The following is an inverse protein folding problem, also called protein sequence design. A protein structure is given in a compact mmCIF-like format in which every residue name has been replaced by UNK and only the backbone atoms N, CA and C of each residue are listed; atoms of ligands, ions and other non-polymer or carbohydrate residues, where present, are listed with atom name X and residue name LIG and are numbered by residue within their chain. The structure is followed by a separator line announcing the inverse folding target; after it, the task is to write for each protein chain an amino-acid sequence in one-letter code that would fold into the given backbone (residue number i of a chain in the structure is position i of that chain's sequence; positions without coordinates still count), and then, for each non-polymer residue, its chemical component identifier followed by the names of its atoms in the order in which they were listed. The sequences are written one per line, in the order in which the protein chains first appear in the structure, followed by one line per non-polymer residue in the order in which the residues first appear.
data_IF_311379849696
#
_entry.id   IF_311379849696
#
_cell.length_a   1.000
_cell.length_b   1.000
_cell.length_c   1.000
_cell.angle_alpha   90.00
_cell.angle_beta   90.00
_cell.angle_gamma   90.00
#
_symmetry.space_group_name_H-M   'P 1'
#
loop_
_entity.id
_entity.type
_entity.pdbx_description
1 polymer ?
#
# COMPACT_ATOMS: atom_id res chain seq x y z
N UNK A 1 0.60 -8.59 1.52
CA UNK A 1 1.48 -8.64 2.61
C UNK A 1 0.90 -7.63 3.71
N UNK A 2 1.44 -7.60 4.64
CA UNK A 2 0.73 -6.34 5.62
C UNK A 2 2.02 -6.48 6.34
N UNK A 3 2.53 -5.56 6.85
CA UNK A 3 4.12 -5.82 7.41
C UNK A 3 4.09 -5.22 9.05
N UNK A 4 3.49 -3.77 9.43
CA UNK A 4 2.94 -3.21 10.75
C UNK A 4 1.45 -4.38 11.33
N UNK A 5 2.02 -3.66 12.34
CA UNK A 5 1.16 -4.65 13.57
C UNK A 5 -0.35 -3.57 13.39
N UNK A 6 -0.03 -2.27 13.29
CA UNK A 6 -1.64 -1.67 12.95
C UNK A 6 -1.72 -1.54 14.54
N UNK A 7 -1.50 -1.30 15.71
CA UNK A 7 -1.61 -0.74 17.46
C UNK A 7 -1.84 0.09 17.19
N UNK A 8 -0.56 1.33 16.70
CA UNK A 8 -1.02 2.49 16.68
C UNK A 8 -2.17 2.97 16.03
N UNK A 9 -3.09 2.61 15.54
CA UNK A 9 -4.19 3.15 14.51
C UNK A 9 -4.86 4.17 15.57
N UNK A 10 -5.46 5.70 14.96
CA UNK A 10 -5.83 6.58 15.14
C UNK A 10 -7.14 5.64 15.95
N UNK A 11 -7.82 6.26 17.20
CA UNK A 11 -8.83 6.07 18.12
C UNK A 11 -10.04 7.08 18.15
N UNK A 12 -10.88 6.84 17.84
CA UNK A 12 -11.87 7.65 18.18
C UNK A 12 -13.56 6.69 18.05
N UNK A 13 -14.82 7.67 18.31
CA UNK A 13 -15.85 6.84 18.65
C UNK A 13 -16.03 5.53 19.66
N UNK A 14 -16.13 4.21 18.72
CA UNK A 14 -16.67 3.35 19.37
C UNK A 14 -15.44 2.53 19.55
N UNK A 15 -14.25 2.57 19.47
CA UNK A 15 -12.73 2.32 19.54
C UNK A 15 -12.05 3.79 20.49
N UNK A 16 -12.48 4.26 21.08
CA UNK A 16 -11.63 5.32 22.11
C UNK A 16 -11.26 4.64 23.04
N UNK A 17 -11.84 3.69 23.53
CA UNK A 17 -10.96 3.09 24.92
C UNK A 17 -9.95 1.98 24.45
N UNK A 18 -10.15 2.05 23.36
CA UNK A 18 -9.20 0.29 23.45
C UNK A 18 -7.77 0.68 23.30
N UNK A 19 -7.11 -0.55 23.99
CA UNK A 19 -5.69 -0.74 23.88
C UNK A 19 -4.88 -0.54 22.85
N UNK A 20 -3.82 -1.01 22.86
CA UNK A 20 -3.02 -1.09 21.92
C UNK A 20 -3.05 -2.79 21.23
N UNK A 21 -3.34 -4.08 22.43
CA UNK A 21 -3.65 -5.01 21.63
C UNK A 21 -4.62 -5.03 21.34
N UNK A 22 -5.83 -4.42 21.71
CA UNK A 22 -7.13 -4.43 21.18
C UNK A 22 -7.04 -4.05 19.43
N UNK A 23 -6.53 -2.59 19.63
CA UNK A 23 -6.66 -2.51 18.21
C UNK A 23 -5.69 -3.61 17.03
N UNK A 24 -4.88 -4.13 17.62
CA UNK A 24 -3.93 -4.90 17.24
C UNK A 24 -4.84 -5.72 16.24
N UNK A 25 -5.80 -7.13 17.52
CA UNK A 25 -7.03 -7.81 17.06
C UNK A 25 -7.87 -6.88 16.23
N UNK A 26 -8.40 -5.79 16.28
CA UNK A 26 -8.92 -5.27 14.95
C UNK A 26 -8.59 -4.94 14.19
N UNK A 27 -7.48 -4.87 13.76
CA UNK A 27 -6.52 -4.68 12.10
C UNK A 27 -6.25 -5.94 11.72
N UNK A 28 -5.80 -6.74 12.95
CA UNK A 28 -5.99 -8.36 12.22
C UNK A 28 -7.34 -9.01 11.24
N UNK A 29 -8.44 -8.35 12.11
CA UNK A 29 -9.54 -8.71 11.41
C UNK A 29 -9.93 -8.09 10.49
N UNK A 30 -10.14 -6.97 10.28
CA UNK A 30 -9.89 -6.14 9.14
C UNK A 30 -9.24 -6.64 7.64
N UNK A 31 -8.40 -6.85 7.92
CA UNK A 31 -6.95 -7.39 7.15
C UNK A 31 -7.57 -8.77 6.41
N UNK A 32 -8.28 -10.05 7.82
CA UNK A 32 -8.56 -11.08 6.76
C UNK A 32 -9.58 -11.20 5.92
N UNK A 33 -10.44 -9.84 6.80
CA UNK A 33 -11.81 -9.69 5.73
C UNK A 33 -11.81 -8.94 4.63
N UNK A 34 -11.01 -8.08 4.09
CA UNK A 34 -10.21 -7.99 3.28
C UNK A 34 -9.66 -8.52 2.24
N UNK A 35 -9.05 -10.13 2.77
CA UNK A 35 -8.57 -10.78 2.13
C UNK A 35 -9.59 -11.96 1.65
N UNK A 36 -10.51 -11.73 2.05
CA UNK A 36 -11.57 -12.46 1.99
C UNK A 36 -12.82 -11.71 0.78
N UNK A 37 -12.95 -10.55 0.77
CA UNK A 37 -13.78 -9.71 -0.07
C UNK A 37 -13.00 -9.62 -1.21
N UNK A 38 -11.97 -9.95 -1.22
CA UNK A 38 -11.14 -9.30 -2.16
C UNK A 38 -10.52 -10.31 -3.07
N UNK A 39 -10.39 -11.53 -2.06
CA UNK A 39 -10.09 -13.01 -2.77
C UNK A 39 -8.77 -13.65 -3.10
N UNK A 40 -7.85 -12.66 -1.97
CA UNK A 40 -6.58 -12.97 -2.50
C UNK A 40 -6.26 -14.21 -2.14
N UNK A 41 -5.45 -14.95 -3.53
CA UNK A 41 -4.83 -15.56 -2.83
C UNK A 41 -3.86 -16.35 -1.78
N UNK A 42 -3.49 -15.24 -1.13
CA UNK A 42 -3.03 -15.38 0.60
C UNK A 42 -2.92 -14.16 1.22
N UNK A 43 -2.79 -14.01 2.68
CA UNK A 43 -2.98 -12.87 3.49
C UNK A 43 -1.87 -12.71 4.56
N UNK A 44 -0.75 -12.49 3.98
CA UNK A 44 0.81 -12.47 4.94
C UNK A 44 0.39 -11.13 6.10
N UNK A 45 0.98 -11.37 7.29
CA UNK A 45 0.69 -10.24 8.06
C UNK A 45 1.89 -10.59 9.22
N UNK A 46 2.62 -9.62 9.28
CA UNK A 46 4.32 -9.52 9.75
C UNK A 46 4.24 -9.05 10.92
N UNK A 47 3.62 -8.33 12.09
CA UNK A 47 2.97 -8.29 12.65
C UNK A 47 4.01 -7.42 13.36
N UNK A 48 4.72 -6.87 12.74
CA UNK A 48 5.74 -5.84 13.07
C UNK A 48 5.50 -4.10 13.51
N UNK A 49 6.21 -4.09 14.60
CA UNK A 49 5.93 -3.06 15.38
C UNK A 49 6.58 -1.97 14.26
N UNK A 50 5.91 -0.58 14.24
CA UNK A 50 6.13 0.45 13.61
C UNK A 50 7.81 0.89 13.88
N UNK A 51 8.31 1.14 14.99
CA UNK A 51 9.05 1.53 15.50
C UNK A 51 10.77 0.23 14.91
N UNK A 52 9.99 -0.78 14.34
CA UNK A 52 11.27 -1.51 14.40
C UNK A 52 11.36 -1.84 12.95
N UNK A 53 10.27 -1.16 12.27
CA UNK A 53 10.69 -1.42 10.39
C UNK A 53 11.33 0.15 10.43
N UNK A 54 11.29 1.51 10.93
CA UNK A 54 11.92 2.57 10.93
C UNK A 54 13.10 2.26 11.49
N UNK A 55 13.77 1.32 12.30
CA UNK A 55 15.10 1.07 12.55
C UNK A 55 16.20 0.21 11.74
N UNK A 56 17.10 1.11 11.09
CA UNK A 56 17.99 0.36 10.62
C UNK A 56 18.63 -0.97 10.86
N UNK A 57 18.90 -0.76 11.92
CA UNK A 57 19.97 -1.86 12.48
C UNK A 57 19.29 -2.99 12.57
N UNK A 58 18.04 -3.47 12.35
CA UNK A 58 17.11 -4.03 12.41
C UNK A 58 16.61 -4.90 11.50
N UNK A 59 17.49 -6.29 11.07
CA UNK A 59 17.24 -6.84 10.10
C UNK A 59 16.39 -7.84 9.52
N UNK A 60 15.40 -7.94 10.61
CA UNK A 60 14.57 -9.34 10.52
C UNK A 60 13.48 -8.84 9.64
N UNK A 61 12.83 -7.49 9.61
CA UNK A 61 11.63 -7.10 8.82
C UNK A 61 12.78 -7.67 6.89
N UNK A 62 13.68 -6.97 6.85
CA UNK A 62 13.98 -7.58 5.59
C UNK A 62 14.53 -8.61 5.09
N UNK A 63 14.42 -9.41 6.22
CA UNK A 63 14.61 -11.23 5.71
C UNK A 63 13.63 -11.88 5.56
N UNK A 64 12.40 -11.13 6.40
CA UNK A 64 11.00 -11.86 6.11
C UNK A 64 10.69 -11.28 4.63
N UNK A 65 10.76 -10.29 4.50
CA UNK A 65 10.29 -9.80 3.31
C UNK A 65 10.95 -10.52 1.79
N UNK A 66 12.29 -10.85 2.07
CA UNK A 66 13.03 -11.94 1.34
C UNK A 66 12.03 -13.08 0.90
N UNK A 67 12.48 -13.81 2.28
CA UNK A 67 11.78 -15.05 2.10
C UNK A 67 10.19 -15.12 1.84
N UNK A 68 9.37 -14.05 1.74
CA UNK A 68 8.38 -13.85 0.99
C UNK A 68 8.39 -13.82 -0.40
N UNK A 69 8.91 -12.79 -0.62
CA UNK A 69 9.37 -12.71 -2.14
C UNK A 69 10.01 -13.67 -3.36
N UNK A 70 10.79 -14.67 -2.26
CA UNK A 70 11.88 -15.71 -2.45
C UNK A 70 10.16 -17.19 -3.03
N UNK A 71 9.92 -17.19 -1.86
CA UNK A 71 8.41 -18.46 -1.75
C UNK A 71 7.32 -17.73 -2.72
N UNK A 72 6.96 -16.72 -3.20
CA UNK A 72 6.08 -15.83 -4.04
C UNK A 72 6.07 -15.65 -5.41
N UNK A 73 7.62 -15.38 -5.70
CA UNK A 73 8.28 -14.85 -6.95
C UNK A 73 6.98 -14.08 -7.60
N UNK A 74 6.67 -12.99 -7.47
CA UNK A 74 5.62 -12.15 -7.69
C UNK A 74 6.18 -11.34 -9.34
N UNK A 75 5.47 -11.25 -9.97
CA UNK A 75 6.23 -10.32 -11.07
C UNK A 75 5.82 -8.63 -11.14
N UNK A 76 4.66 -8.53 -10.07
CA UNK A 76 4.71 -6.99 -10.04
C UNK A 76 4.66 -7.10 -8.52
N UNK A 77 5.55 -6.00 -8.03
CA UNK A 77 5.46 -5.54 -6.36
C UNK A 77 5.08 -4.22 -6.57
N UNK A 78 3.87 -3.82 -5.85
CA UNK A 78 3.19 -2.94 -4.99
C UNK A 78 3.79 -2.51 -4.23
N UNK A 79 4.25 -1.16 -3.58
CA UNK A 79 4.53 -0.74 -2.25
C UNK A 79 4.09 0.57 -2.12
N UNK A 80 5.03 1.07 -0.81
CA UNK A 80 4.36 2.90 -0.98
C UNK A 80 5.72 3.46 -1.84
N UNK A 81 5.76 4.80 -1.67
CA UNK A 81 6.51 5.39 -2.36
C UNK A 81 7.13 6.17 -1.43
N UNK A 82 8.22 6.76 -2.16
CA UNK A 82 9.94 6.73 -0.73
C UNK A 82 8.94 8.53 -0.43
N UNK A 83 8.66 8.87 -1.73
CA UNK A 83 8.20 10.92 -1.69
C UNK A 83 7.06 10.66 0.14
N UNK A 84 6.17 9.60 0.29
CA UNK A 84 5.01 9.15 1.21
C UNK A 84 5.34 10.12 2.56
N UNK A 85 4.47 10.73 2.71
CA UNK A 85 4.73 11.87 4.23
C UNK A 85 4.28 11.12 5.41
N UNK A 86 4.42 9.76 5.25
CA UNK A 86 4.17 8.32 6.38
C UNK A 86 5.30 8.28 6.64
N UNK A 87 6.28 8.69 8.10
CA UNK A 87 7.74 8.04 7.99
C UNK A 87 7.45 6.63 7.82
N UNK A 88 6.37 5.41 8.09
CA UNK A 88 6.54 3.97 8.42
C UNK A 88 5.95 3.47 7.09
N UNK A 89 5.66 4.65 6.19
CA UNK A 89 5.16 4.11 4.69
C UNK A 89 6.66 3.93 3.94
N UNK A 90 7.28 5.02 4.38
CA UNK A 90 8.73 5.39 3.51
C UNK A 90 9.76 3.78 3.99
N UNK A 91 9.90 4.12 5.39
CA UNK A 91 10.45 2.42 6.15
C UNK A 91 9.78 1.60 5.17
N UNK A 92 9.10 0.91 5.51
CA UNK A 92 8.13 -0.17 4.72
C UNK A 92 9.21 0.14 3.20
N UNK A 93 8.57 0.91 2.50
CA UNK A 93 9.31 0.94 1.10
C UNK A 93 11.20 0.20 1.10
N UNK A 94 11.75 1.06 1.52
CA UNK A 94 12.77 1.13 2.00
C UNK A 94 13.23 -0.29 2.39
N UNK A 95 12.47 -0.91 3.62
CA UNK A 95 12.77 -2.61 3.83
C UNK A 95 12.89 -3.48 2.38
N UNK A 96 11.34 -3.09 1.38
CA UNK A 96 10.94 -3.76 0.42
C UNK A 96 12.14 -3.73 -0.59
N UNK A 97 12.59 -2.37 -0.71
CA UNK A 97 13.74 -2.37 -1.93
C UNK A 97 15.26 -2.90 -1.29
N UNK A 98 15.52 -3.20 -0.54
CA UNK A 98 16.91 -3.58 0.50
C UNK A 98 16.69 -5.19 0.23
N UNK A 99 15.11 -6.20 0.58
CA UNK A 99 14.89 -7.37 0.25
C UNK A 99 15.12 -7.36 -1.03
N UNK A 100 14.64 -6.44 -2.22
CA UNK A 100 15.07 -6.87 -3.33
C UNK A 100 15.77 -7.14 -4.23
N UNK A 101 16.85 -5.71 -3.14
CA UNK A 101 18.56 -5.74 -3.72
C UNK A 101 19.22 -7.37 -3.38
N UNK A 102 18.91 -7.78 -2.35
CA UNK A 102 19.26 -9.16 -2.13
C UNK A 102 18.57 -10.48 -3.29
N UNK A 103 17.64 -10.32 -3.56
CA UNK A 103 17.14 -11.26 -4.84
C UNK A 103 18.85 -11.26 -6.29
N UNK A 104 18.78 -12.81 -6.32
CA UNK A 104 19.73 -12.52 -7.62
C UNK A 104 18.69 -12.04 -8.77
N UNK A 105 19.26 -11.98 -10.14
CA UNK A 105 18.80 -11.54 -11.03
C UNK A 105 17.74 -11.61 -11.54
N UNK A 106 17.71 -13.11 -11.79
CA UNK A 106 16.52 -14.56 -11.93
C UNK A 106 15.52 -14.13 -11.04
N UNK A 107 15.34 -13.93 -9.60
CA UNK A 107 14.57 -14.01 -8.42
C UNK A 107 13.67 -12.61 -8.43
N UNK A 108 14.09 -11.37 -8.90
CA UNK A 108 13.76 -10.20 -9.37
C UNK A 108 12.16 -10.06 -9.78
N UNK A 109 11.43 -9.21 -9.29
CA UNK A 109 10.46 -8.99 -10.22
C UNK A 109 10.64 -8.24 -11.41
N UNK A 110 9.53 -8.43 -12.62
CA UNK A 110 9.62 -7.54 -13.24
C UNK A 110 9.58 -6.10 -13.27
N UNK A 111 8.67 -5.92 -11.97
CA UNK A 111 8.42 -4.22 -11.93
C UNK A 111 8.51 -4.42 -10.59
N UNK A 112 8.21 -3.02 -10.26
CA UNK A 112 8.21 -2.41 -8.79
C UNK A 112 7.27 -1.11 -8.92
N UNK A 113 6.41 -1.26 -8.18
CA UNK A 113 5.78 -0.12 -8.31
C UNK A 113 5.30 0.86 -7.30
N UNK A 114 5.33 1.85 -6.67
CA UNK A 114 5.02 2.96 -5.28
C UNK A 114 4.08 3.56 -5.66
N UNK A 115 3.12 3.06 -4.70
CA UNK A 115 1.45 3.95 -4.54
C UNK A 115 1.47 4.97 -3.34
N UNK A 116 0.83 6.08 -3.70
CA UNK A 116 0.31 6.96 -2.81
C UNK A 116 -1.23 6.91 -2.19
N UNK A 117 -1.75 6.85 -0.96
CA UNK A 117 -2.81 6.95 -0.82
C UNK A 117 -3.55 8.70 -0.53
N UNK A 118 -2.44 9.73 -0.25
CA UNK A 118 -2.92 10.48 0.72
C UNK A 118 -3.33 11.47 -0.78
N UNK A 119 -2.45 11.76 -1.52
CA UNK A 119 -2.35 12.55 -3.05
C UNK A 119 -2.76 12.17 -3.93
N UNK A 120 -2.33 10.84 -4.35
CA UNK A 120 -2.64 9.98 -5.57
C UNK A 120 -0.79 10.95 -6.52
N UNK A 121 0.00 11.31 -5.80
CA UNK A 121 0.99 11.66 -6.89
C UNK A 121 0.88 12.72 -7.59
N UNK A 122 0.33 13.92 -6.70
CA UNK A 122 -0.10 15.04 -7.42
C UNK A 122 1.28 16.19 -7.32
N UNK A 123 2.02 15.87 -7.12
CA UNK A 123 3.77 16.56 -7.01
C UNK A 123 4.02 16.23 -8.07
N UNK A 124 3.89 14.93 -8.85
CA UNK A 124 4.69 14.29 -9.87
C UNK A 124 4.12 14.49 -11.21
N UNK A 125 4.56 15.09 -12.46
CA UNK A 125 4.30 15.44 -13.81
C UNK A 125 3.54 14.04 -14.40
N UNK A 126 2.31 14.02 -15.00
CA UNK A 126 1.53 13.31 -15.09
C UNK A 126 2.34 11.73 -16.31
N UNK A 127 3.08 12.60 -17.23
CA UNK A 127 4.05 11.43 -17.88
C UNK A 127 4.87 10.91 -17.47
N UNK A 128 5.18 10.61 -16.24
CA UNK A 128 5.97 9.67 -14.93
C UNK A 128 5.07 9.05 -13.94
N UNK A 129 3.78 8.86 -14.06
CA UNK A 129 3.20 8.25 -13.38
C UNK A 129 2.52 7.21 -14.12
N UNK A 130 2.67 6.11 -13.32
CA UNK A 130 2.36 4.80 -13.35
C UNK A 130 0.21 4.48 -13.42
N UNK A 131 0.22 4.76 -14.56
CA UNK A 131 -1.37 4.65 -14.67
C UNK A 131 -1.91 3.50 -14.43
N UNK A 132 -3.10 3.25 -13.58
CA UNK A 132 -3.65 2.35 -13.32
C UNK A 132 -5.44 2.63 -13.44
N UNK A 133 -5.89 1.52 -14.27
CA UNK A 133 -7.29 1.99 -14.59
C UNK A 133 -8.27 0.95 -13.57
N UNK A 134 -9.01 1.84 -13.01
CA UNK A 134 -9.74 1.25 -11.47
C UNK A 134 -11.40 1.46 -11.98
N UNK A 135 -11.76 1.04 -13.32
CA UNK A 135 -13.06 1.53 -13.37
C UNK A 135 -13.88 0.27 -13.57
N UNK A 136 -13.28 -0.97 -13.66
CA UNK A 136 -14.13 -2.32 -13.42
C UNK A 136 -14.08 -2.56 -11.72
N UNK A 137 -15.21 -3.09 -11.58
CA UNK A 137 -15.53 -3.87 -10.07
C UNK A 137 -15.71 -2.53 -8.83
N UNK A 138 -16.30 -1.49 -9.31
CA UNK A 138 -15.83 -0.22 -8.52
C UNK A 138 -16.97 -0.76 -6.90
N UNK A 139 -18.04 -1.73 -7.16
CA UNK A 139 -18.19 -2.46 -5.38
C UNK A 139 -17.62 -2.77 -4.58
N UNK A 140 -16.48 -3.81 -5.87
CA UNK A 140 -15.91 -4.28 -4.94
C UNK A 140 -14.48 -3.40 -4.41
N UNK A 141 -13.90 -2.42 -4.93
CA UNK A 141 -13.79 -0.87 -4.34
C UNK A 141 -14.32 -0.56 -3.06
N UNK A 142 -15.28 -0.21 -2.94
CA UNK A 142 -16.22 0.26 -1.84
C UNK A 142 -16.35 -0.68 -1.01
N UNK A 143 -16.89 -1.92 -1.35
CA UNK A 143 -16.24 -2.99 -0.31
C UNK A 143 -14.95 -3.43 0.99
N UNK A 144 -13.66 -3.21 -0.23
CA UNK A 144 -12.62 -3.53 0.48
C UNK A 144 -12.09 -2.79 0.95
N UNK A 145 -12.68 -0.56 0.60
CA UNK A 145 -12.56 0.26 1.80
C UNK A 145 -13.07 -0.11 3.32
N UNK A 146 -14.66 -0.39 3.01
CA UNK A 146 -15.73 -0.41 3.80
C UNK A 146 -15.20 -1.87 4.82
N UNK A 147 -14.59 -2.50 4.96
CA UNK A 147 -13.71 -3.42 5.59
C UNK A 147 -12.94 -2.92 6.74
N UNK A 148 -12.44 -1.87 6.03
CA UNK A 148 -11.26 -0.74 7.45
C UNK A 148 -11.94 -0.11 8.08
N UNK A 149 -13.36 -0.58 9.05
CA UNK A 149 -13.69 0.08 9.87
C UNK A 149 -12.96 1.00 10.95
N UNK A 150 -12.20 0.60 11.69
CA UNK A 150 -11.82 1.32 12.77
C UNK A 150 -10.96 2.50 12.05
N UNK A 151 -10.42 2.18 10.31
CA UNK A 151 -10.18 3.65 9.84
C UNK A 151 -10.50 4.83 9.22
N UNK A 152 -12.09 3.97 9.09
CA UNK A 152 -13.11 5.26 8.83
C UNK A 152 -14.01 5.46 10.43
N UNK A 153 -14.23 5.13 11.20
CA UNK A 153 -14.64 5.38 11.96
C UNK A 153 -14.01 5.90 12.99
N UNK A 154 -12.78 5.64 13.21
CA UNK A 154 -11.35 5.71 14.13
C UNK A 154 -11.01 7.24 13.72
N UNK A 155 -11.24 8.37 12.63
CA UNK A 155 -10.55 9.10 12.37
C UNK A 155 -10.59 10.07 11.08
N UNK A 156 -10.75 8.93 10.51
CA UNK A 156 -10.36 9.48 8.70
C UNK A 156 -11.51 8.47 7.84
N UNK A 157 -12.35 9.52 6.90
CA UNK A 157 -13.26 8.78 6.15
C UNK A 157 -12.19 8.78 4.67
N UNK A 158 -11.50 7.53 5.25
CA UNK A 158 -11.02 6.95 3.94
C UNK A 158 -11.69 6.38 2.80
N UNK A 159 -12.80 6.22 3.00
CA UNK A 159 -13.72 5.60 1.74
C UNK A 159 -13.95 6.63 1.14
N UNK A 160 -14.56 7.76 1.49
CA UNK A 160 -14.82 8.78 0.87
C UNK A 160 -13.96 9.37 0.08
N UNK A 161 -12.77 10.03 0.75
CA UNK A 161 -11.40 10.13 -0.02
C UNK A 161 -10.79 9.63 -0.96
N UNK A 162 -10.80 7.86 -1.10
CA UNK A 162 -9.93 7.32 -1.72
C UNK A 162 -11.20 6.90 -3.28
N UNK A 163 -12.40 7.14 -2.76
CA UNK A 163 -12.98 6.89 -4.25
C UNK A 163 -13.40 8.34 -4.73
N UNK A 164 -13.38 9.26 -4.13
CA UNK A 164 -13.57 10.51 -4.58
C UNK A 164 -11.95 10.73 -5.34
N UNK A 165 -10.87 10.32 -4.99
CA UNK A 165 -9.76 10.47 -5.37
C UNK A 165 -9.56 10.49 -6.38
N UNK A 166 -10.16 8.88 -6.71
CA UNK A 166 -9.72 7.98 -7.74
C UNK A 166 -10.71 8.44 -9.00
N UNK A 167 -12.15 8.87 -8.71
CA UNK A 167 -12.99 9.63 -9.59
C UNK A 167 -12.00 10.74 -10.51
N UNK A 168 -11.51 11.62 -9.56
CA UNK A 168 -11.30 13.26 -9.63
C UNK A 168 -10.11 12.87 -10.77
N UNK A 169 -9.31 11.93 -10.85
CA UNK A 169 -7.76 11.52 -11.38
C UNK A 169 -8.34 10.58 -12.53
N UNK A 170 -9.68 10.50 -12.93
CA UNK A 170 -9.87 9.87 -14.13
C UNK A 170 -10.94 10.75 -15.16
N UNK A 171 -11.05 11.80 -14.36
CA UNK A 171 -11.86 13.40 -14.29
C UNK A 171 -11.45 14.47 -15.08
N UNK A 172 -11.09 15.13 -16.19
CA UNK A 172 -9.97 16.06 -16.98
C UNK A 172 -8.28 15.06 -16.96
N UNK A 173 -8.52 14.13 -17.40
CA UNK A 173 -7.25 13.44 -17.54
C UNK A 173 -6.56 13.58 -18.88
N UNK A 174 -7.61 13.90 -19.91
CA UNK A 174 -7.33 14.60 -21.28
C UNK A 174 -7.99 15.75 -21.00
N UNK A 175 -6.93 16.93 -21.81
CA UNK A 175 -7.36 18.22 -21.45
C UNK A 175 -8.47 18.68 -22.96
N UNK A 176 -8.20 17.50 -24.12
CA UNK A 176 -9.20 17.98 -25.12
C UNK A 176 -9.71 16.95 -25.25
N UNK A 177 -9.94 15.85 -24.53
CA UNK A 177 -10.57 14.31 -25.13
C UNK A 177 -11.38 14.15 -24.08
N UNK A 178 -12.46 12.65 -24.70
CA UNK A 178 -13.31 12.37 -23.51
C UNK A 178 -12.60 11.30 -22.74
N UNK A 179 -12.91 11.45 -21.33
CA UNK A 179 -12.52 10.80 -20.27
C UNK A 179 -13.33 8.49 -20.57
N UNK A 180 -12.23 8.62 -20.96
CA UNK A 180 -12.60 6.74 -21.10
C UNK A 180 -12.70 6.15 -20.09
N UNK A 181 -12.07 6.44 -18.97
CA UNK A 181 -11.89 5.57 -17.49
C UNK A 181 -12.81 6.23 -16.34
N UNK A 182 -13.52 5.67 -15.48
CA UNK A 182 -14.39 6.14 -14.78
C UNK A 182 -13.80 6.13 -13.37
N UNK A 183 -12.50 5.83 -12.78
CA UNK A 183 -11.24 5.60 -11.49
C UNK A 183 -10.28 5.32 -12.25
N UNK A 184 -9.07 6.27 -12.05
CA UNK A 184 -7.98 6.23 -11.62
C UNK A 184 -7.09 6.15 -10.57
N UNK A 185 -6.08 5.29 -10.96
CA UNK A 185 -4.79 5.50 -9.31
C UNK A 185 -3.60 5.84 -10.05
N UNK A 186 -2.40 6.37 -9.33
CA UNK A 186 -1.08 6.19 -10.05
C UNK A 186 -0.52 5.67 -9.04
N UNK A 187 0.75 5.43 -9.54
CA UNK A 187 2.34 5.05 -9.07
C UNK A 187 2.98 5.57 -9.72
N UNK A 188 4.55 5.45 -8.90
CA UNK A 188 5.58 5.44 -9.38
C UNK A 188 6.92 4.20 -10.12
N UNK A 189 6.90 4.52 -10.86
CA UNK A 189 7.93 3.01 -11.37
C UNK A 189 9.22 3.06 -10.71
N UNK A 190 9.23 2.54 -9.89
CA UNK A 190 10.45 2.26 -9.00
C UNK A 190 11.71 1.22 -9.11
N UNK A 191 11.57 0.39 -10.46
CA UNK A 191 12.22 -0.33 -10.48
C UNK A 191 13.69 -0.56 -10.71
N UNK A 192 14.09 0.73 -11.02
CA UNK A 192 15.63 1.33 -11.32
C UNK A 192 15.97 0.88 -9.95
N UNK A 193 15.26 1.26 -8.85
CA UNK A 193 16.06 1.60 -7.66
C UNK A 193 16.58 -0.36 -6.76
N UNK A 194 16.05 -1.46 -7.70
CA UNK A 194 15.95 -2.64 -7.41
C UNK A 194 17.30 -2.87 -8.13
N UNK A 195 17.21 -2.66 -9.03
CA UNK A 195 18.35 -2.91 -10.27
C UNK A 195 19.82 -2.02 -10.29
N UNK A 196 19.95 -0.77 -9.52
CA UNK A 196 20.85 -0.01 -9.50
C UNK A 196 21.32 0.45 -8.32
N UNK A 197 22.08 0.25 -7.69
CA UNK A 197 22.00 0.28 -6.14
C UNK A 197 23.05 1.30 -5.94
N UNK A 198 23.52 2.43 -6.92
CA UNK A 198 23.91 4.17 -6.85
C UNK A 198 22.55 4.91 -6.72
N UNK A 199 21.58 4.20 -6.82
CA UNK A 199 20.41 5.09 -6.72
C UNK A 199 19.59 4.75 -5.36
#
# INVERSE_FOLDING_TARGET
MVVTDGRGSPRNSIYENYSDDEMRLVRFKEQRKAAMVGEFAAQIMLDIPSKIIKDASRPEPVDDILAILRATKPKVVYTHNLADKHDTHVGVTLRVIEALRKLSPAERPERVVGCEVWRALDWMVDSDKVTMDLSRHENLQFALLGVFDSQIVGGKRYDLASMGRRRANATYFESHGVDDSQGLSYGVDMTALMNDPSL
#
